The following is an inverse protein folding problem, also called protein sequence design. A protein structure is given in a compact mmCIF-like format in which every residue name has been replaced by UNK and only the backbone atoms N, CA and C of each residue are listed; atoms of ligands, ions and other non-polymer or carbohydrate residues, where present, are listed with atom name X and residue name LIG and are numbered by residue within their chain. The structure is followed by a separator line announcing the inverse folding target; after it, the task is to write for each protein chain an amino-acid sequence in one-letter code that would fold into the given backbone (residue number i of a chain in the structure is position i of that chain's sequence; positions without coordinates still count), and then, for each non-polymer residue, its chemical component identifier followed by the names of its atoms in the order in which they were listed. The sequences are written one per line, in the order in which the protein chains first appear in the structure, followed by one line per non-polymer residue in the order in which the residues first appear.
data_IF_133209538052
#
_entry.id   IF_133209538052
#
_cell.length_a   1.000
_cell.length_b   1.000
_cell.length_c   1.000
_cell.angle_alpha   90.00
_cell.angle_beta   90.00
_cell.angle_gamma   90.00
#
_symmetry.space_group_name_H-M   'P 1'
#
loop_
_entity.id
_entity.type
_entity.pdbx_description
1 polymer ?
#
# COMPACT_ATOMS: atom_id res chain seq x y z
N UNK A 1 -36.07 -4.69 -2.72
CA UNK A 1 -37.28 -4.03 -2.01
C UNK A 1 -38.75 -4.68 -2.12
N UNK A 2 -39.47 -5.29 -1.17
CA UNK A 2 -40.54 -5.19 -1.46
C UNK A 2 -41.47 -4.25 -1.39
N UNK A 3 -42.30 -4.44 -2.90
CA UNK A 3 -43.28 -4.02 -2.92
C UNK A 3 -44.88 -3.53 -2.33
N UNK A 4 -44.90 -2.04 -1.78
CA UNK A 4 -46.26 -1.73 -0.99
C UNK A 4 -47.45 -1.71 -1.38
N UNK A 5 -48.27 -3.09 -1.93
CA UNK A 5 -49.68 -2.62 -2.22
C UNK A 5 -50.45 -1.47 -1.63
N UNK A 6 -50.35 -0.57 -2.77
CA UNK A 6 -51.39 0.61 -2.22
C UNK A 6 -53.18 0.63 -3.13
N UNK A 7 -53.30 1.06 -2.54
CA UNK A 7 -55.11 1.00 -2.71
C UNK A 7 -55.22 2.21 -2.30
N UNK A 8 -55.91 3.20 -3.71
CA UNK A 8 -56.90 4.24 -3.71
C UNK A 8 -57.58 4.24 -4.33
N UNK A 9 -59.41 4.64 -3.73
CA UNK A 9 -60.47 4.33 -3.64
C UNK A 9 -61.56 3.82 -2.83
N UNK A 10 -62.83 3.50 -3.10
CA UNK A 10 -63.57 3.11 -2.49
C UNK A 10 -63.74 1.66 -2.98
N UNK A 11 -64.16 0.21 -2.24
CA UNK A 11 -64.58 -1.15 -2.79
C UNK A 11 -66.17 -0.75 -3.52
N UNK A 12 -66.22 -1.79 -4.77
CA UNK A 12 -67.53 -1.31 -5.45
C UNK A 12 -68.57 -1.25 -4.59
N UNK A 13 -69.54 -1.06 -4.13
CA UNK A 13 -70.96 -0.67 -3.35
C UNK A 13 -71.70 -1.80 -3.82
N UNK A 14 -71.65 -3.14 -2.82
CA UNK A 14 -72.36 -4.27 -3.12
C UNK A 14 -73.92 -4.09 -2.87
N UNK A 15 -75.09 -4.04 -3.81
CA UNK A 15 -76.46 -4.08 -3.20
C UNK A 15 -77.03 -5.04 -2.62
N UNK A 16 -78.23 -4.39 -1.90
CA UNK A 16 -78.50 -5.43 -0.09
C UNK A 16 -79.22 -6.74 -1.08
N UNK A 17 -78.98 -7.31 -2.53
CA UNK A 17 -79.14 -8.03 -3.24
C UNK A 17 -78.20 -9.24 -4.04
N UNK A 18 -76.91 -8.53 -3.81
CA UNK A 18 -75.85 -9.38 -4.22
C UNK A 18 -75.34 -8.35 -5.85
N UNK A 19 -76.42 -7.33 -6.09
CA UNK A 19 -75.91 -6.82 -7.40
C UNK A 19 -74.84 -6.08 -7.52
N UNK A 20 -73.75 -6.80 -8.27
CA UNK A 20 -72.21 -6.23 -8.33
C UNK A 20 -71.02 -6.62 -7.46
N UNK A 21 -71.68 -8.22 -6.94
CA UNK A 21 -71.04 -8.76 -6.25
C UNK A 21 -70.19 -10.08 -7.24
N UNK A 22 -69.10 -9.92 -6.85
CA UNK A 22 -67.97 -11.59 -8.29
C UNK A 22 -68.72 -12.50 -7.49
N UNK A 23 -69.33 -13.64 -8.55
CA UNK A 23 -69.53 -15.21 -7.83
C UNK A 23 -68.82 -15.89 -7.23
N UNK A 24 -68.17 -16.39 -5.91
CA UNK A 24 -67.59 -16.98 -5.54
C UNK A 24 -66.54 -18.24 -5.96
N UNK A 25 -67.52 -19.05 -7.03
CA UNK A 25 -66.82 -19.89 -7.49
C UNK A 25 -65.82 -19.23 -8.72
N UNK A 26 -66.24 -17.84 -8.84
CA UNK A 26 -64.09 -17.00 -9.71
C UNK A 26 -63.17 -17.34 -8.86
N UNK A 27 -62.37 -17.98 -9.32
CA UNK A 27 -60.95 -18.27 -8.91
C UNK A 27 -60.43 -17.08 -9.95
N UNK A 28 -59.16 -16.32 -9.48
CA UNK A 28 -58.69 -14.97 -10.11
C UNK A 28 -58.84 -13.73 -10.18
N UNK A 29 -60.01 -13.10 -9.14
CA UNK A 29 -60.28 -12.34 -8.87
C UNK A 29 -59.49 -11.17 -8.57
N UNK A 30 -59.00 -10.25 -9.14
CA UNK A 30 -57.84 -9.52 -7.83
C UNK A 30 -58.54 -8.18 -6.94
N UNK A 31 -58.85 -7.43 -8.04
CA UNK A 31 -59.44 -6.25 -7.11
C UNK A 31 -60.52 -5.27 -7.17
N UNK A 32 -61.71 -5.26 -6.71
CA UNK A 32 -62.42 -4.39 -7.36
C UNK A 32 -62.53 -2.87 -6.88
N UNK A 33 -62.47 -2.30 -7.44
CA UNK A 33 -62.52 -0.34 -7.54
C UNK A 33 -63.62 0.20 -7.84
N UNK A 34 -63.95 1.27 -7.44
CA UNK A 34 -65.28 2.07 -8.18
C UNK A 34 -64.17 3.01 -9.07
N UNK A 35 -65.54 3.49 -9.88
CA UNK A 35 -64.38 4.53 -10.72
C UNK A 35 -64.05 5.48 -10.48
N UNK A 36 -62.92 5.67 -10.83
CA UNK A 36 -61.62 6.49 -10.36
C UNK A 36 -60.72 5.83 -9.28
N UNK A 37 -60.78 4.38 -8.83
CA UNK A 37 -60.23 3.82 -8.02
C UNK A 37 -58.55 3.15 -8.73
N UNK A 38 -57.44 3.04 -7.88
CA UNK A 38 -56.07 2.74 -8.67
C UNK A 38 -55.60 1.81 -7.72
N UNK A 39 -55.08 0.61 -8.13
CA UNK A 39 -54.00 0.12 -7.34
C UNK A 39 -52.63 0.23 -8.21
N UNK A 40 -51.64 0.61 -7.48
CA UNK A 40 -50.66 0.42 -8.02
C UNK A 40 -49.30 -0.69 -6.73
N UNK A 41 -48.46 -0.72 -7.36
CA UNK A 41 -47.15 -1.03 -6.33
C UNK A 41 -46.35 0.26 -5.70
N UNK A 42 -46.25 0.77 -4.76
CA UNK A 42 -45.47 1.96 -4.28
C UNK A 42 -44.01 1.40 -4.25
N UNK A 43 -43.04 1.62 -4.61
CA UNK A 43 -41.27 0.71 -4.46
C UNK A 43 -41.10 2.31 -3.90
N UNK A 44 -40.27 1.96 -2.49
CA UNK A 44 -39.23 2.89 -2.07
C UNK A 44 -38.36 3.42 -3.17
N UNK A 45 -38.40 4.72 -3.88
CA UNK A 45 -37.04 4.79 -4.36
C UNK A 45 -36.00 5.24 -3.58
N UNK A 46 -35.31 3.87 -3.48
CA UNK A 46 -33.93 4.60 -2.71
C UNK A 46 -33.55 5.20 -4.23
N UNK A 47 -32.62 6.33 -3.66
CA UNK A 47 -31.81 7.29 -4.32
C UNK A 47 -30.72 6.63 -4.27
N UNK A 48 -30.18 5.50 -5.06
CA UNK A 48 -29.06 4.89 -5.13
C UNK A 48 -27.74 5.52 -5.43
N UNK A 49 -28.01 6.92 -5.55
CA UNK A 49 -27.03 8.36 -6.37
C UNK A 49 -26.79 8.86 -4.82
N UNK A 50 -27.50 9.44 -4.16
CA UNK A 50 -27.57 9.86 -2.82
C UNK A 50 -26.41 9.16 -2.07
N UNK A 51 -27.07 7.93 -1.74
CA UNK A 51 -26.49 6.95 -0.78
C UNK A 51 -25.32 6.33 -1.66
N UNK A 52 -24.78 6.10 -2.84
CA UNK A 52 -23.56 6.19 -3.25
C UNK A 52 -22.56 7.44 -2.83
N UNK A 53 -23.03 8.78 -2.92
CA UNK A 53 -22.66 9.91 -1.95
C UNK A 53 -22.67 9.96 -1.01
N UNK A 54 -22.84 9.17 -0.26
CA UNK A 54 -22.84 9.31 1.51
C UNK A 54 -21.77 8.51 1.17
N UNK A 55 -22.16 7.09 0.91
CA UNK A 55 -20.73 5.92 1.27
C UNK A 55 -19.54 6.07 0.79
N UNK A 56 -19.41 7.23 -0.18
CA UNK A 56 -18.01 7.49 -0.84
C UNK A 56 -17.62 8.38 -0.06
N UNK A 57 -18.14 9.14 0.57
CA UNK A 57 -17.54 10.67 1.72
C UNK A 57 -17.11 9.72 2.67
N UNK A 58 -18.45 8.97 3.45
CA UNK A 58 -17.99 8.18 4.53
C UNK A 58 -16.71 7.33 4.64
N UNK A 59 -16.54 6.30 3.09
CA UNK A 59 -15.14 5.52 3.05
C UNK A 59 -14.11 6.39 3.22
N UNK A 60 -14.39 7.78 2.76
CA UNK A 60 -13.04 8.54 2.16
C UNK A 60 -12.65 8.85 4.11
N UNK A 61 -13.99 9.36 4.59
CA UNK A 61 -13.27 9.97 6.09
C UNK A 61 -12.98 8.67 7.24
N UNK A 62 -13.26 7.77 7.06
CA UNK A 62 -12.84 6.58 7.47
C UNK A 62 -11.31 6.08 7.07
N UNK A 63 -10.48 6.50 5.75
CA UNK A 63 -9.28 6.22 5.73
C UNK A 63 -8.29 7.24 6.41
N UNK A 64 -9.02 8.65 6.26
CA UNK A 64 -8.37 9.49 6.65
C UNK A 64 -8.60 9.57 8.48
N UNK A 65 -9.30 9.08 9.02
CA UNK A 65 -9.64 9.24 10.52
C UNK A 65 -7.96 7.76 10.42
N UNK A 66 -8.21 6.37 10.45
CA UNK A 66 -7.82 5.40 10.25
C UNK A 66 -5.80 5.79 9.79
N UNK A 67 -5.54 6.68 8.84
CA UNK A 67 -3.90 6.93 8.39
C UNK A 67 -4.25 6.10 7.48
N UNK A 68 -5.35 5.28 6.71
CA UNK A 68 -4.96 4.14 6.31
C UNK A 68 -4.78 4.74 4.52
N UNK A 69 -3.75 4.27 3.78
CA UNK A 69 -3.48 5.10 2.14
C UNK A 69 -4.51 4.03 1.87
N UNK A 70 -5.58 4.55 0.78
CA UNK A 70 -6.54 4.01 0.04
C UNK A 70 -5.99 3.18 -0.82
N UNK A 71 -4.78 2.94 -1.53
CA UNK A 71 -4.34 1.95 -2.22
C UNK A 71 -4.29 0.86 -1.49
N UNK A 72 -4.44 0.28 0.04
CA UNK A 72 -4.83 -0.75 0.57
C UNK A 72 -5.97 -1.12 0.31
N UNK A 73 -7.13 -0.45 -0.18
CA UNK A 73 -8.40 -0.69 -0.15
C UNK A 73 -9.02 -1.07 -1.76
N UNK A 74 -8.15 -1.07 -2.88
CA UNK A 74 -8.33 -1.59 -3.87
C UNK A 74 -8.83 -0.50 -4.89
N UNK A 75 -8.31 0.39 -4.57
CA UNK A 75 -9.08 1.86 -5.22
C UNK A 75 -8.30 2.77 -6.27
N UNK A 76 -6.92 2.30 -6.19
CA UNK A 76 -5.57 2.82 -7.53
C UNK A 76 -5.06 2.31 -8.02
N UNK A 77 -5.16 2.10 -9.30
CA UNK A 77 -4.05 1.57 -10.04
C UNK A 77 -2.66 1.90 -9.30
N UNK A 78 -1.56 1.31 -9.22
CA UNK A 78 -0.18 1.61 -8.56
C UNK A 78 0.80 1.40 -10.24
N UNK A 79 0.02 0.91 -10.98
CA UNK A 79 1.05 1.20 -11.91
C UNK A 79 1.67 3.08 -12.30
N UNK A 80 3.27 2.58 -12.73
CA UNK A 80 3.54 3.87 -12.90
C UNK A 80 3.61 5.26 -11.75
N UNK A 81 3.50 4.56 -10.68
CA UNK A 81 3.58 6.09 -9.86
C UNK A 81 5.39 6.52 -9.68
N UNK A 82 5.35 8.04 -9.50
CA UNK A 82 6.77 8.56 -9.02
C UNK A 82 6.78 8.15 -7.69
N UNK A 83 7.98 7.88 -7.23
CA UNK A 83 8.53 8.25 -5.69
C UNK A 83 7.71 9.29 -4.93
N UNK A 84 7.78 10.42 -5.40
CA UNK A 84 7.26 11.57 -4.97
C UNK A 84 5.72 11.53 -4.58
N UNK A 85 4.82 10.96 -5.51
CA UNK A 85 3.54 10.37 -5.50
C UNK A 85 3.02 9.16 -4.52
N UNK A 86 4.66 8.39 -4.28
CA UNK A 86 3.78 6.91 -2.89
C UNK A 86 4.32 7.67 -1.65
N UNK A 87 4.63 8.81 -1.56
CA UNK A 87 5.40 9.07 -0.31
C UNK A 87 4.06 10.49 0.22
N UNK A 88 3.74 11.01 -0.73
CA UNK A 88 2.42 11.53 -0.44
C UNK A 88 0.88 10.57 -0.12
N UNK A 89 1.25 9.34 -1.04
CA UNK A 89 -0.28 8.36 -0.44
C UNK A 89 0.27 7.85 0.80
N UNK A 90 1.55 7.62 1.07
CA UNK A 90 1.53 6.99 2.33
C UNK A 90 1.67 8.03 3.74
N UNK A 91 1.94 9.50 3.17
CA UNK A 91 1.85 10.46 4.32
C UNK A 91 1.40 10.22 5.51
N UNK A 92 0.01 10.16 5.63
CA UNK A 92 -0.81 9.86 6.58
C UNK A 92 -0.17 8.67 7.54
N UNK A 93 0.10 7.38 7.05
CA UNK A 93 0.26 6.58 7.74
C UNK A 93 1.70 6.38 8.14
N UNK A 94 2.89 7.37 7.32
CA UNK A 94 4.14 7.81 7.83
C UNK A 94 4.15 8.27 9.44
N UNK A 95 2.78 9.21 9.24
CA UNK A 95 2.82 10.07 10.90
C UNK A 95 1.87 9.45 11.64
N UNK A 96 1.53 8.47 11.32
CA UNK A 96 0.98 7.63 12.38
C UNK A 96 2.15 6.70 12.61
N UNK A 97 2.87 5.88 11.76
CA UNK A 97 3.73 5.12 12.45
C UNK A 97 5.13 6.05 12.91
N UNK A 98 5.42 6.88 12.72
CA UNK A 98 6.21 7.88 13.52
C UNK A 98 5.80 8.04 14.90
N UNK A 99 4.62 8.17 15.31
CA UNK A 99 3.77 8.38 16.41
C UNK A 99 4.25 7.30 17.30
N UNK A 100 3.92 6.43 16.83
CA UNK A 100 3.65 4.72 16.79
C UNK A 100 5.01 4.56 17.71
N UNK A 101 6.55 4.89 16.60
CA UNK A 101 7.80 4.97 16.70
C UNK A 101 8.43 5.98 17.81
N UNK A 102 7.75 6.50 18.32
CA UNK A 102 7.72 7.52 19.53
C UNK A 102 7.81 6.90 20.81
N UNK A 103 6.42 6.30 20.62
CA UNK A 103 5.97 5.52 21.91
C UNK A 103 6.75 3.99 22.28
N UNK A 104 6.77 3.80 21.24
CA UNK A 104 7.93 1.98 21.16
C UNK A 104 9.04 2.71 21.77
N UNK A 105 9.74 3.66 21.55
CA UNK A 105 11.37 4.22 21.84
C UNK A 105 11.18 4.27 23.23
N UNK A 106 10.20 4.54 23.95
CA UNK A 106 9.94 5.36 25.07
C UNK A 106 9.89 4.27 25.77
N UNK A 107 8.58 2.92 25.44
CA UNK A 107 9.01 1.44 25.95
C UNK A 107 10.01 0.90 26.21
N UNK A 108 10.70 0.53 25.10
CA UNK A 108 11.99 0.03 24.82
C UNK A 108 13.05 0.65 25.66
N UNK A 109 13.21 1.92 25.56
CA UNK A 109 14.33 2.57 26.75
C UNK A 109 13.84 2.20 27.98
N UNK A 110 12.86 2.25 28.71
CA UNK A 110 12.14 1.80 29.60
C UNK A 110 12.66 0.21 30.49
N UNK A 111 12.65 -0.65 29.37
CA UNK A 111 13.09 -1.75 29.16
C UNK A 111 14.31 -2.09 29.35
N UNK A 112 15.12 -1.19 28.61
CA UNK A 112 16.29 -1.79 28.54
C UNK A 112 17.08 -0.82 29.96
N UNK A 113 16.67 0.08 30.73
CA UNK A 113 16.86 0.49 31.84
C UNK A 113 16.64 -0.65 33.16
N UNK A 114 15.70 -1.45 32.79
CA UNK A 114 15.45 -2.32 33.52
C UNK A 114 16.46 -3.46 33.55
N UNK A 115 17.19 -3.78 32.48
CA UNK A 115 17.86 -5.29 31.94
C UNK A 115 19.15 -4.73 32.81
N UNK A 116 19.72 -3.17 32.36
CA UNK A 116 20.92 -2.94 32.95
C UNK A 116 21.13 -3.01 34.60
N UNK A 117 19.79 -2.47 35.21
CA UNK A 117 19.83 -2.95 36.93
C UNK A 117 19.77 -4.25 36.87
N UNK A 118 19.04 -5.04 36.09
CA UNK A 118 19.35 -6.70 36.65
C UNK A 118 20.71 -6.80 36.33
N UNK A 119 21.39 -6.44 35.12
CA UNK A 119 22.66 -6.71 34.77
C UNK A 119 23.55 -6.54 35.74
N UNK A 120 23.68 -5.25 36.69
CA UNK A 120 24.30 -4.36 37.41
C UNK A 120 24.19 -5.61 38.69
N UNK A 121 23.38 -6.25 39.23
CA UNK A 121 23.30 -6.83 39.83
C UNK A 121 23.88 -8.45 40.08
N UNK A 122 24.04 -8.60 39.03
CA UNK A 122 24.81 -9.81 38.33
C UNK A 122 26.72 -9.27 37.97
N UNK A 123 26.78 -8.45 38.21
CA UNK A 123 28.32 -7.49 37.99
C UNK A 123 28.88 -6.96 36.91
N UNK A 124 27.66 -7.03 36.36
CA UNK A 124 27.76 -6.71 34.77
C UNK A 124 27.23 -5.29 34.06
N UNK A 125 28.42 -4.27 34.10
CA UNK A 125 27.90 -2.88 33.55
C UNK A 125 27.32 -2.90 32.59
N UNK A 126 26.54 -2.54 32.06
CA UNK A 126 26.38 -1.95 31.00
C UNK A 126 25.47 -0.37 30.47
N UNK A 127 26.12 0.37 30.25
CA UNK A 127 25.44 1.46 29.71
C UNK A 127 24.13 1.65 28.26
N UNK A 128 22.97 1.70 28.88
CA UNK A 128 21.67 1.67 28.13
C UNK A 128 22.14 3.07 27.20
N UNK A 129 22.48 4.24 27.60
CA UNK A 129 22.65 5.60 26.78
C UNK A 129 23.46 5.62 25.70
N UNK A 130 24.14 4.51 25.35
CA UNK A 130 24.97 4.26 24.21
C UNK A 130 23.64 3.13 23.01
N UNK A 131 23.19 2.31 23.06
CA UNK A 131 22.14 1.93 22.37
C UNK A 131 21.12 2.99 21.50
N UNK A 132 21.52 2.57 20.31
CA UNK A 132 20.86 3.51 19.21
C UNK A 132 19.70 2.29 18.60
N UNK A 133 18.55 2.78 18.57
CA UNK A 133 17.75 2.11 18.43
C UNK A 133 16.99 3.05 16.89
N UNK A 134 17.31 1.92 15.88
CA UNK A 134 16.67 2.79 14.66
C UNK A 134 15.19 1.61 14.67
N UNK A 135 14.19 2.41 14.30
CA UNK A 135 12.91 1.65 13.33
C UNK A 135 12.73 1.91 11.87
N UNK A 136 12.41 0.92 11.48
CA UNK A 136 12.71 1.35 9.63
C UNK A 136 11.10 0.55 9.81
N UNK A 137 10.44 2.08 8.62
CA UNK A 137 8.45 1.51 8.22
C UNK A 137 8.86 1.39 6.64
N UNK A 138 8.66 0.07 6.65
CA UNK A 138 8.68 -0.70 5.22
C UNK A 138 7.29 -0.15 4.70
N UNK A 139 7.56 0.85 3.45
CA UNK A 139 7.12 1.47 2.36
C UNK A 139 7.82 0.49 0.95
N UNK A 140 6.31 0.43 0.41
CA UNK A 140 6.84 0.36 -0.85
C UNK A 140 7.52 1.57 -1.58
N UNK A 141 8.22 1.28 -2.39
CA UNK A 141 9.53 2.01 -3.01
C UNK A 141 9.44 1.73 -4.62
N UNK A 142 9.52 2.46 -5.56
CA UNK A 142 10.22 2.46 -6.73
C UNK A 142 11.34 2.17 -7.22
N UNK A 143 12.38 1.30 -7.13
CA UNK A 143 13.49 0.75 -7.45
C UNK A 143 14.01 1.27 -8.64
N UNK A 144 12.85 1.39 -9.33
CA UNK A 144 13.91 2.47 -10.77
C UNK A 144 14.37 3.69 -10.46
N UNK A 145 13.64 4.23 -10.02
CA UNK A 145 14.04 5.29 -9.78
C UNK A 145 14.68 5.68 -8.76
N UNK A 146 14.57 4.97 -7.57
CA UNK A 146 15.85 4.97 -6.80
C UNK A 146 17.38 4.86 -7.55
N UNK A 147 17.67 3.52 -8.16
CA UNK A 147 18.70 3.08 -9.33
C UNK A 147 19.43 4.74 -10.13
N UNK A 148 18.19 4.89 -10.84
CA UNK A 148 18.47 6.68 -11.69
C UNK A 148 19.00 7.15 -10.56
N UNK A 149 17.98 7.78 -9.73
CA UNK A 149 19.12 8.89 -8.68
C UNK A 149 20.17 8.13 -8.56
N UNK A 150 20.67 7.14 -7.73
CA UNK A 150 22.04 6.44 -7.31
C UNK A 150 23.11 6.99 -8.31
N UNK A 151 22.63 6.52 -9.61
CA UNK A 151 23.48 6.46 -11.03
C UNK A 151 23.91 8.29 -11.48
N UNK A 152 23.10 9.14 -10.99
CA UNK A 152 22.72 10.31 -10.96
C UNK A 152 23.89 10.95 -10.31
N UNK A 153 23.50 10.84 -8.93
CA UNK A 153 24.62 11.17 -7.81
C UNK A 153 26.39 10.79 -7.95
N UNK A 154 26.07 9.50 -8.38
CA UNK A 154 27.44 8.99 -8.62
C UNK A 154 27.92 9.39 -9.64
N UNK A 155 27.70 9.88 -10.60
CA UNK A 155 28.00 10.55 -12.24
C UNK A 155 28.39 11.72 -11.82
N UNK A 156 28.11 12.86 -11.01
CA UNK A 156 28.08 14.02 -10.18
C UNK A 156 28.92 13.96 -9.35
N UNK A 157 29.50 12.67 -8.55
CA UNK A 157 30.56 12.38 -7.73
C UNK A 157 30.30 13.28 -6.18
N UNK A 158 28.63 13.21 -6.29
CA UNK A 158 27.75 13.80 -4.90
C UNK A 158 27.89 12.68 -4.03
N UNK A 159 28.26 11.32 -4.17
CA UNK A 159 28.09 10.20 -3.40
C UNK A 159 29.26 8.82 -3.73
N UNK A 160 29.44 8.62 -2.19
CA UNK A 160 30.88 7.84 -2.27
C UNK A 160 30.26 6.37 -3.16
N UNK A 161 30.84 5.19 -3.41
CA UNK A 161 30.75 3.91 -3.65
C UNK A 161 30.22 2.89 -2.57
N UNK A 162 30.90 3.47 -1.46
CA UNK A 162 30.00 2.85 -0.39
C UNK A 162 28.60 3.41 -0.13
N UNK A 163 28.21 4.30 0.21
CA UNK A 163 27.01 4.46 0.51
C UNK A 163 26.22 4.20 -1.05
N UNK A 164 26.26 4.33 -2.23
CA UNK A 164 25.38 4.11 -3.08
C UNK A 164 25.13 2.66 -3.39
N UNK A 165 25.72 1.75 -2.32
CA UNK A 165 25.77 0.32 -1.96
C UNK A 165 24.61 0.28 -0.63
N UNK A 166 24.94 1.27 0.31
CA UNK A 166 24.11 1.06 1.55
C UNK A 166 22.86 1.81 1.03
N UNK A 167 22.69 2.52 0.07
CA UNK A 167 21.62 3.12 -0.31
C UNK A 167 20.80 2.52 -0.86
N UNK A 168 21.23 1.29 -2.10
CA UNK A 168 20.91 0.45 -3.16
C UNK A 168 19.65 -0.90 -2.55
N UNK A 169 18.34 -1.02 -3.10
CA UNK A 169 17.69 -1.62 -2.36
C UNK A 169 18.16 -3.41 -2.95
N UNK A 170 19.06 -3.58 -3.74
CA UNK A 170 19.11 -4.92 -4.11
C UNK A 170 20.25 -5.39 -3.36
N UNK A 171 21.07 -4.72 -2.79
CA UNK A 171 22.58 -5.01 -1.99
C UNK A 171 21.93 -4.69 -0.47
N UNK A 172 22.15 -6.33 0.19
CA UNK A 172 22.22 -6.84 1.72
C UNK A 172 23.12 -6.82 2.56
N UNK A 173 24.42 -6.89 1.71
CA UNK A 173 25.58 -6.91 2.39
C UNK A 173 26.62 -6.20 1.52
N UNK A 174 27.08 -5.27 2.15
CA UNK A 174 27.14 -3.99 1.47
C UNK A 174 29.13 -4.44 1.75
N UNK A 175 29.40 -4.79 2.55
CA UNK A 175 31.33 -5.12 3.34
C UNK A 175 31.23 -6.33 1.62
N UNK A 176 30.88 -7.66 2.11
CA UNK A 176 30.63 -8.40 0.72
C UNK A 176 30.79 -7.99 -0.77
N UNK A 177 29.80 -6.96 -0.89
CA UNK A 177 29.66 -6.62 -1.93
C UNK A 177 30.36 -5.38 -2.45
N UNK A 178 31.35 -4.80 -1.93
CA UNK A 178 32.35 -3.99 -1.88
C UNK A 178 33.64 -4.84 -2.03
N UNK A 179 33.57 -6.02 -1.66
CA UNK A 179 34.75 -6.79 -1.92
C UNK A 179 35.05 -7.36 -3.25
N UNK A 180 33.75 -7.77 -3.71
CA UNK A 180 33.64 -8.58 -5.20
C UNK A 180 34.24 -7.47 -6.14
N UNK A 181 33.85 -6.02 -5.83
CA UNK A 181 33.41 -5.06 -6.87
C UNK A 181 35.18 -4.74 -6.69
N UNK A 182 36.05 -4.25 -6.26
CA UNK A 182 37.40 -4.27 -5.57
C UNK A 182 38.42 -5.47 -6.29
N UNK A 183 37.95 -6.87 -6.44
CA UNK A 183 38.20 -8.03 -6.59
C UNK A 183 37.98 -7.84 -8.42
N UNK A 184 36.98 -6.98 -9.14
CA UNK A 184 36.51 -7.37 -10.45
C UNK A 184 37.96 -6.33 -10.76
N UNK A 185 37.69 -4.90 -10.27
CA UNK A 185 38.58 -3.72 -10.49
C UNK A 185 40.60 -4.30 -10.35
N UNK A 186 40.51 -4.83 -9.69
CA UNK A 186 42.11 -5.43 -9.76
C UNK A 186 42.37 -6.11 -10.61
N UNK A 187 41.10 -7.22 -11.05
CA UNK A 187 41.63 -8.09 -12.42
C UNK A 187 41.72 -7.12 -13.73
N UNK A 188 40.90 -6.26 -13.76
CA UNK A 188 41.17 -5.82 -14.77
C UNK A 188 42.36 -5.01 -15.17
N UNK A 189 42.62 -4.22 -14.46
CA UNK A 189 44.16 -3.69 -14.53
C UNK A 189 44.92 -4.65 -14.77
N UNK A 190 44.94 -5.82 -14.78
CA UNK A 190 45.76 -6.99 -15.35
C UNK A 190 46.25 -7.45 -16.29
N UNK A 191 45.46 -7.27 -17.04
CA UNK A 191 45.28 -8.05 -18.39
C UNK A 191 45.81 -6.69 -19.72
N UNK A 192 46.36 -5.33 -19.50
CA UNK A 192 46.50 -4.73 -19.84
C UNK A 192 48.30 -4.73 -20.37
N UNK A 193 49.28 -5.66 -20.13
CA UNK A 193 50.38 -5.71 -20.10
C UNK A 193 50.94 -7.12 -21.07
N UNK A 194 50.26 -7.89 -21.95
CA UNK A 194 50.90 -8.66 -22.23
C UNK A 194 51.83 -8.35 -23.88
N UNK A 195 53.04 -7.92 -23.07
CA UNK A 195 54.01 -7.61 -24.14
C UNK A 195 53.89 -8.50 -25.28
N UNK A 196 53.79 -8.51 -26.28
CA UNK A 196 54.63 -9.25 -27.60
C UNK A 196 55.78 -8.82 -27.78
N UNK A 197 56.55 -9.81 -27.57
CA UNK A 197 58.24 -9.39 -27.14
C UNK A 197 58.49 -10.57 -28.49
N UNK A 198 59.06 -9.69 -29.57
CA UNK A 198 59.69 -10.52 -31.04
C UNK A 198 60.61 -11.51 -30.84
N UNK A 199 59.90 -12.23 -31.65
CA UNK A 199 60.61 -13.50 -32.46
C UNK A 199 61.83 -13.08 -33.07
N UNK A 200 63.24 -12.87 -32.77
CA UNK A 200 64.50 -13.02 -33.17
C UNK A 200 65.64 -13.36 -32.35
N UNK A 201 65.59 -14.83 -32.27
CA UNK A 201 66.53 -15.63 -32.03
C UNK A 201 67.00 -16.34 -33.26
N UNK A 202 68.21 -15.68 -33.22
CA UNK A 202 69.82 -16.42 -34.48
C UNK A 202 69.85 -18.11 -34.66
N UNK A 203 69.63 -18.22 -35.76
CA UNK A 203 70.75 -19.31 -36.54
C UNK A 203 71.54 -18.21 -37.47
N UNK A 204 72.84 -17.65 -37.18
CA UNK A 204 73.58 -19.17 -37.85
C UNK A 204 73.69 -19.45 -39.38
N UNK A 205 74.89 -19.05 -40.25
CA UNK A 205 76.19 -19.17 -40.14
C UNK A 205 77.23 -18.66 -41.66
N UNK A 206 77.77 -17.33 -40.83
CA UNK A 206 79.25 -17.51 -42.10
C UNK A 206 80.06 -18.25 -42.38
N UNK A 207 80.40 -18.79 -43.47
CA UNK A 207 81.71 -19.30 -44.71
C UNK A 207 81.20 -18.74 -45.70
#
# INVERSE_FOLDING_TARGET
MNPIPVVVGQKLGIGKNGEGAIPSNLVGTGLQLDDGGSFGFANGQLDYKSFESVWKVLKQALLDISCTPAVSMNNTDISNLSETSIKLLFGLADVRGNLNEKFMRDGIMQRLKKFEKLLGIKGIGVDVDEIELTFICSRPLNEADIIDNLKTLRDMGAISLQSTLEQNPYVFDVASEMDKIKAEKGSMDNTGNVNTQDDTSSGNVAK
#
